data_IF_339919365571
#
_entry.id   IF_339919365571
#
_cell.length_a   1.000
_cell.length_b   1.000
_cell.length_c   1.000
_cell.angle_alpha   90.00
_cell.angle_beta   90.00
_cell.angle_gamma   90.00
#
_symmetry.space_group_name_H-M   'P 1'
#
loop_
_entity.id
_entity.type
_entity.pdbx_description
1 polymer ?
#
# COMPACT_ATOMS: atom_id res chain seq x y z
N UNK A 1 10.80 7.10 -17.59
CA UNK A 1 10.29 5.75 -17.38
C UNK A 1 9.49 5.36 -16.44
N UNK A 2 8.22 4.87 -16.21
CA UNK A 2 7.34 4.50 -15.31
C UNK A 2 7.81 3.58 -14.22
N UNK A 3 8.21 3.90 -12.87
CA UNK A 3 8.41 3.57 -11.68
C UNK A 3 6.96 2.88 -11.15
N UNK A 4 7.70 2.34 -10.74
CA UNK A 4 6.57 0.71 -9.48
C UNK A 4 6.59 0.73 -8.13
N UNK A 5 6.05 1.45 -7.48
CA UNK A 5 6.12 1.79 -6.21
C UNK A 5 5.06 0.94 -5.61
N UNK A 6 5.24 0.06 -4.14
CA UNK A 6 4.26 -0.27 -3.08
C UNK A 6 4.70 0.09 -1.67
N UNK A 7 3.34 0.09 -1.46
CA UNK A 7 2.77 0.97 -0.34
C UNK A 7 2.35 -0.27 0.81
N UNK A 8 2.82 -0.60 1.97
CA UNK A 8 2.54 -1.43 3.21
C UNK A 8 2.09 -0.74 4.02
N UNK A 9 1.42 -1.32 5.14
CA UNK A 9 0.83 -0.91 6.44
C UNK A 9 0.60 -2.01 7.35
N UNK A 10 1.39 -2.28 8.16
CA UNK A 10 1.74 -3.63 9.12
C UNK A 10 1.11 -2.53 9.94
N UNK A 11 -0.05 -3.72 10.90
CA UNK A 11 0.14 -3.18 12.64
C UNK A 11 1.05 -4.07 13.57
N UNK A 12 1.30 -2.85 14.36
CA UNK A 12 2.87 -3.39 15.09
C UNK A 12 2.15 -5.10 15.92
N UNK A 13 1.19 -5.65 16.02
CA UNK A 13 0.60 -6.84 16.28
C UNK A 13 1.03 -7.65 15.21
N UNK A 14 1.51 -7.13 14.22
CA UNK A 14 1.60 -8.54 12.69
C UNK A 14 3.09 -8.40 12.46
N UNK A 15 3.63 -9.29 13.75
CA UNK A 15 5.15 -9.27 13.53
C UNK A 15 6.17 -10.05 12.68
N UNK A 16 4.75 -10.24 11.23
CA UNK A 16 5.51 -11.05 10.63
C UNK A 16 5.76 -10.02 8.79
N UNK A 17 6.54 -9.82 9.37
CA UNK A 17 7.25 -8.54 7.86
C UNK A 17 7.01 -9.79 6.68
N UNK A 18 7.75 -10.96 7.01
CA UNK A 18 8.33 -11.66 5.56
C UNK A 18 6.61 -11.87 4.99
N UNK A 19 5.39 -12.23 5.60
CA UNK A 19 4.47 -12.22 5.04
C UNK A 19 3.78 -11.01 3.79
N UNK A 20 4.26 -9.83 5.03
CA UNK A 20 3.89 -8.81 3.78
C UNK A 20 4.50 -8.24 2.52
N UNK A 21 5.88 -8.69 2.73
CA UNK A 21 6.56 -8.82 1.28
C UNK A 21 6.59 -9.89 0.72
N UNK A 22 6.27 -10.89 0.83
CA UNK A 22 5.70 -11.77 -0.04
C UNK A 22 3.84 -11.46 -0.72
N UNK A 23 3.35 -10.76 -0.02
CA UNK A 23 2.80 -10.25 -0.77
C UNK A 23 2.81 -9.12 -1.40
N UNK A 24 4.00 -8.45 -1.83
CA UNK A 24 4.76 -7.58 -2.26
C UNK A 24 5.38 -8.19 -3.78
N UNK A 25 5.79 -9.71 -3.32
CA UNK A 25 7.10 -10.39 -4.40
C UNK A 25 6.00 -10.80 -5.44
N UNK A 26 4.74 -10.91 -5.67
CA UNK A 26 4.12 -11.47 -6.77
C UNK A 26 3.66 -10.22 -7.73
N UNK A 27 4.25 -8.99 -7.21
CA UNK A 27 4.49 -7.81 -8.44
C UNK A 27 5.51 -7.35 -8.58
N UNK A 28 5.92 -6.81 -10.04
CA UNK A 28 7.25 -6.76 -10.23
C UNK A 28 7.39 -4.95 -9.85
N UNK A 29 7.36 -4.80 -8.29
CA UNK A 29 7.84 -4.03 -7.47
C UNK A 29 9.60 -4.14 -7.04
N UNK A 30 10.24 -2.76 -7.53
CA UNK A 30 11.52 -3.27 -6.87
C UNK A 30 11.52 -3.19 -5.41
N UNK A 31 12.14 -4.00 -4.82
CA UNK A 31 12.65 -3.77 -3.08
C UNK A 31 12.97 -2.50 -2.79
N UNK A 32 13.67 -1.79 -3.64
CA UNK A 32 13.91 -0.20 -2.88
C UNK A 32 12.77 0.91 -3.22
N UNK A 33 11.77 0.48 -3.87
CA UNK A 33 10.77 1.32 -4.17
C UNK A 33 9.52 0.85 -3.02
N UNK A 34 9.72 -0.21 -2.01
CA UNK A 34 9.14 -0.76 -1.14
C UNK A 34 8.65 0.08 0.15
N UNK A 35 7.78 0.81 0.21
CA UNK A 35 7.16 2.08 1.55
C UNK A 35 6.59 1.42 2.55
N UNK A 36 7.20 0.72 4.01
CA UNK A 36 6.35 0.12 4.91
C UNK A 36 6.27 1.31 5.81
N UNK A 37 5.04 1.50 6.64
CA UNK A 37 4.11 2.14 8.02
C UNK A 37 3.85 1.13 8.84
N UNK A 38 4.99 0.65 9.48
CA UNK A 38 4.89 -0.13 10.69
C UNK A 38 3.91 1.06 11.86
N UNK A 39 2.21 0.81 12.00
CA UNK A 39 1.45 1.33 12.83
C UNK A 39 0.96 0.78 14.29
N UNK A 40 1.58 1.37 15.20
CA UNK A 40 1.02 0.49 16.66
C UNK A 40 -0.65 1.75 16.88
N UNK A 41 -1.49 1.35 17.39
CA UNK A 41 -2.87 1.45 17.90
C UNK A 41 -3.23 2.99 18.37
N UNK A 42 -1.81 3.40 18.57
CA UNK A 42 -2.17 4.88 18.83
C UNK A 42 -0.98 5.78 18.25
N UNK A 43 0.08 5.15 17.50
CA UNK A 43 0.70 5.89 16.69
C UNK A 43 0.34 6.09 15.40
N UNK A 44 -0.47 6.91 14.47
CA UNK A 44 -0.96 6.82 13.32
C UNK A 44 0.23 7.74 12.20
N UNK A 45 1.51 7.88 12.62
CA UNK A 45 1.80 8.75 11.81
C UNK A 45 2.51 7.33 10.56
N UNK A 46 1.91 8.10 9.04
CA UNK A 46 2.46 7.28 7.87
C UNK A 46 3.45 8.13 7.53
N UNK A 47 4.83 8.25 7.94
CA UNK A 47 6.01 8.74 7.30
C UNK A 47 6.37 8.52 6.06
N UNK A 48 6.27 7.44 5.79
CA UNK A 48 6.73 6.37 4.41
C UNK A 48 5.81 6.54 3.46
N UNK A 49 4.40 6.30 3.67
CA UNK A 49 3.34 6.82 2.67
C UNK A 49 3.87 8.26 2.05
N UNK A 50 3.57 9.01 3.52
CA UNK A 50 4.13 11.03 2.81
C UNK A 50 5.30 10.95 2.40
N UNK A 51 6.37 9.97 1.99
CA UNK A 51 7.59 10.24 1.71
C UNK A 51 7.30 9.39 0.05
N UNK A 52 6.42 8.71 0.07
CA UNK A 52 6.67 7.89 -1.37
C UNK A 52 5.13 8.67 -1.72
N UNK A 53 4.54 9.32 -1.25
CA UNK A 53 3.53 10.72 -2.23
C UNK A 53 4.45 11.67 -2.90
N UNK A 54 5.64 11.70 -1.65
CA UNK A 54 6.21 13.18 -2.56
C UNK A 54 7.08 12.56 -4.00
N UNK A 55 7.41 11.10 -3.83
CA UNK A 55 8.21 10.43 -4.45
C UNK A 55 7.82 10.00 -6.09
N UNK A 56 6.25 9.87 -6.12
CA UNK A 56 5.28 9.09 -7.34
C UNK A 56 5.43 10.63 -8.17
N UNK A 57 5.38 10.14 -8.93
CA UNK A 57 5.03 11.31 -10.01
C UNK A 57 4.12 10.47 -11.21
N UNK A 58 3.53 11.61 -11.99
CA UNK A 58 2.38 11.47 -13.19
C UNK A 58 2.98 10.13 -13.84
N UNK A 59 2.46 9.50 -14.32
CA UNK A 59 2.55 8.01 -15.07
C UNK A 59 2.46 6.88 -13.91
N UNK A 60 3.44 6.68 -12.81
CA UNK A 60 3.41 5.87 -12.18
C UNK A 60 2.70 5.36 -11.52
N UNK A 61 2.67 3.56 -11.17
CA UNK A 61 1.88 3.06 -10.48
C UNK A 61 2.08 2.65 -8.76
N UNK A 62 1.10 3.17 -8.42
CA UNK A 62 1.43 2.72 -7.46
C UNK A 62 0.35 1.53 -6.61
N UNK A 63 1.19 0.27 -6.14
CA UNK A 63 0.54 -1.23 -5.79
C UNK A 63 0.26 -0.99 -4.31
N UNK A 64 -1.29 -0.83 -3.69
CA UNK A 64 -1.17 -1.38 -2.43
C UNK A 64 -1.97 -2.96 -2.10
N UNK A 65 -2.09 -3.41 -0.84
CA UNK A 65 -2.60 -4.47 -0.52
C UNK A 65 -4.02 -4.13 -0.77
N UNK A 66 -4.92 -2.86 -0.27
CA UNK A 66 -5.99 -2.78 -0.05
C UNK A 66 -6.05 -1.48 0.13
N UNK A 67 -7.31 -0.73 -0.42
CA UNK A 67 -7.74 0.50 -0.10
C UNK A 67 -7.61 1.31 1.16
N UNK A 68 -8.31 0.23 2.07
CA UNK A 68 -8.89 0.75 3.29
C UNK A 68 -6.97 0.49 4.09
N UNK A 69 -5.96 0.77 3.69
CA UNK A 69 -4.29 0.53 3.83
C UNK A 69 -4.32 2.41 3.42
N UNK A 70 -5.09 3.18 2.88
CA UNK A 70 -5.03 4.61 3.07
C UNK A 70 -5.28 5.51 3.78
N UNK A 71 -6.35 5.00 4.93
CA UNK A 71 -6.77 5.71 5.44
C UNK A 71 -7.73 5.17 6.74
N UNK A 72 -7.96 6.14 8.43
CA UNK A 72 -8.41 4.95 9.26
C UNK A 72 -10.39 5.18 8.76
N UNK A 73 -10.65 6.04 8.13
CA UNK A 73 -12.43 5.81 8.32
C UNK A 73 -12.40 6.25 6.43
N UNK A 74 -13.74 6.24 6.05
CA UNK A 74 -14.00 5.98 4.64
C UNK A 74 -13.72 7.46 4.02
N UNK A 75 -14.35 8.35 4.78
CA UNK A 75 -13.19 9.86 4.32
C UNK A 75 -12.18 10.61 4.16
N UNK A 76 -10.98 9.39 4.90
CA UNK A 76 -10.02 9.93 4.92
C UNK A 76 -9.56 8.76 3.68
N UNK A 77 -9.93 7.61 3.22
CA UNK A 77 -9.37 7.43 2.17
C UNK A 77 -9.79 7.62 1.24
N UNK A 78 -11.27 8.61 0.93
CA UNK A 78 -11.42 9.09 -0.14
C UNK A 78 -10.91 10.43 -0.76
N UNK A 79 -10.33 11.13 0.91
CA UNK A 79 -9.04 11.86 0.65
C UNK A 79 -8.50 11.82 -0.14
N UNK A 80 -7.69 10.61 0.69
CA UNK A 80 -5.88 10.23 -0.24
C UNK A 80 -6.09 9.57 -1.59
N UNK A 81 -7.65 8.70 -1.43
CA UNK A 81 -7.61 8.53 -3.11
C UNK A 81 -7.93 9.61 -4.28
N UNK A 82 -8.63 10.61 -3.58
CA UNK A 82 -9.29 12.27 -4.74
C UNK A 82 -7.56 12.46 -4.75
N UNK A 83 -6.45 12.57 -3.84
CA UNK A 83 -5.11 12.99 -4.17
C UNK A 83 -4.61 12.58 -4.46
N UNK A 84 -4.86 11.48 -4.71
CA UNK A 84 -3.73 10.63 -5.68
C UNK A 84 -4.20 10.26 -7.33
N UNK A 85 -5.49 10.42 -7.58
CA UNK A 85 -6.14 10.25 -8.79
C UNK A 85 -6.19 11.95 -9.20
N UNK A 86 -6.26 12.89 -8.86
CA UNK A 86 -6.65 14.44 -8.96
C UNK A 86 -5.25 15.20 -9.50
N UNK A 87 -4.29 15.06 -8.07
CA UNK A 87 -3.07 15.96 -8.02
C UNK A 87 -1.93 15.12 -8.49
N UNK A 88 -1.41 13.26 -8.32
CA UNK A 88 -0.50 12.84 -9.25
C UNK A 88 -0.26 12.23 -10.18
N UNK A 89 -1.80 12.18 -10.97
CA UNK A 89 -2.13 11.20 -11.59
C UNK A 89 -1.43 9.77 -11.91
N UNK A 90 -1.24 9.06 -10.35
CA UNK A 90 -0.79 7.91 -10.67
C UNK A 90 -1.72 6.79 -10.31
N UNK A 91 -2.42 6.26 -11.68
CA UNK A 91 -2.93 5.62 -11.93
C UNK A 91 -2.60 4.39 -13.19
N UNK A 92 -2.19 3.57 -13.41
CA UNK A 92 -2.18 2.33 -14.14
C UNK A 92 -2.79 1.22 -13.83
N UNK A 93 -2.39 0.83 -12.15
CA UNK A 93 -2.73 -0.69 -11.86
C UNK A 93 -2.78 -0.49 -10.40
N UNK A 94 -3.94 -0.09 -10.03
CA UNK A 94 -4.65 -0.45 -8.61
C UNK A 94 -4.69 -2.35 -8.76
N UNK A 95 -3.46 -2.89 -8.85
CA UNK A 95 -4.35 -4.53 -8.46
C UNK A 95 -4.52 -4.57 -7.13
N UNK A 96 -5.94 -4.64 -6.89
CA UNK A 96 -6.65 -5.47 -6.30
C UNK A 96 -6.23 -6.50 -5.78
N UNK A 97 -5.05 -6.79 -4.65
CA UNK A 97 -5.22 -8.32 -4.44
C UNK A 97 -6.41 -8.62 -3.59
N UNK A 98 -7.11 -8.59 -4.35
CA UNK A 98 -8.64 -9.69 -3.39
C UNK A 98 -8.17 -10.97 -3.20
N UNK A 99 -7.27 -10.66 -1.88
CA UNK A 99 -7.43 -12.12 -1.06
C UNK A 99 -8.55 -12.63 -0.29
N UNK A 100 -9.56 -13.43 -1.61
CA UNK A 100 -10.48 -14.10 -1.34
C UNK A 100 -9.44 -15.22 -2.28
N UNK A 101 -9.94 -16.37 -1.18
CA UNK A 101 -9.18 -17.95 -1.38
C UNK A 101 -7.72 -17.49 -1.22
N UNK A 102 -7.69 -18.52 -0.12
CA UNK A 102 -7.87 -19.88 0.46
C UNK A 102 -8.16 -19.60 2.05
N UNK A 103 -9.78 -20.60 1.79
CA UNK A 103 -9.81 -21.19 2.97
C UNK A 103 -9.97 -22.85 2.19
N UNK A 104 -8.95 -23.46 2.66
CA UNK A 104 -8.64 -24.58 2.82
C UNK A 104 -7.53 -24.59 4.22
N UNK A 105 -7.93 -25.84 4.56
CA UNK A 105 -9.06 -26.71 5.59
C UNK A 105 -8.12 -27.37 6.49
N UNK A 106 -8.82 -27.64 7.73
CA UNK A 106 -8.49 -28.61 8.53
C UNK A 106 -7.03 -28.14 9.33
N UNK A 107 -7.49 -28.15 10.69
CA UNK A 107 -6.98 -28.45 11.89
C UNK A 107 -7.51 -28.88 13.11
#
# INVERSE_FOLDING_TARGET
MNEIYGYVRASSKDQNEDRQLIALSDFPVPQKNIYMDKLSGKDFNMPQYKRLLNMIEDEDVLVIKSIDRLGRNYSEILDQWRYLTKNKKAYKRFLWIFTGCIKDGSV
#
